data_IF_133832583887
#
_entry.id   IF_133832583887
#
_cell.length_a   1.000
_cell.length_b   1.000
_cell.length_c   1.000
_cell.angle_alpha   90.00
_cell.angle_beta   90.00
_cell.angle_gamma   90.00
#
_symmetry.space_group_name_H-M   'P 1'
#
loop_
_entity.id
_entity.type
_entity.pdbx_description
1 polymer ?
#
# COMPACT_ATOMS: atom_id res chain seq x y z
N UNK A 1 -1.26 15.16 12.95
CA UNK A 1 -2.43 14.27 12.27
C UNK A 1 -2.74 14.67 10.95
N UNK A 2 -3.44 13.53 10.11
CA UNK A 2 -3.68 13.99 8.92
C UNK A 2 -4.86 13.22 8.88
N UNK A 3 -5.26 12.72 7.51
CA UNK A 3 -6.63 12.27 7.34
C UNK A 3 -6.21 11.50 5.85
N UNK A 4 -7.02 10.15 5.65
CA UNK A 4 -6.98 10.16 4.73
C UNK A 4 -8.42 9.23 4.14
N UNK A 5 -9.40 9.87 3.53
CA UNK A 5 -10.52 9.28 3.14
C UNK A 5 -11.33 9.23 4.59
N UNK A 6 -11.27 10.23 5.21
CA UNK A 6 -12.09 10.21 6.41
C UNK A 6 -11.04 9.62 7.90
N UNK A 7 -10.75 8.96 7.43
CA UNK A 7 -9.89 7.89 8.50
C UNK A 7 -8.02 9.33 9.19
N UNK A 8 -8.19 9.09 10.39
CA UNK A 8 -7.14 10.04 11.34
C UNK A 8 -5.65 8.95 11.14
N UNK A 9 -4.70 9.84 10.77
CA UNK A 9 -3.40 9.08 11.06
C UNK A 9 -2.57 9.81 11.98
N UNK A 10 -1.82 9.42 12.72
CA UNK A 10 -0.76 10.02 13.50
C UNK A 10 0.50 9.99 13.11
N UNK A 11 1.86 10.53 12.68
CA UNK A 11 2.94 10.37 12.52
C UNK A 11 3.69 10.88 13.47
N UNK A 12 4.73 10.37 14.25
CA UNK A 12 5.83 10.79 14.83
C UNK A 12 7.43 10.60 14.42
N UNK A 13 8.04 11.50 14.31
CA UNK A 13 9.72 11.31 14.19
C UNK A 13 10.15 10.96 15.22
N UNK A 14 11.30 10.47 15.31
CA UNK A 14 12.38 9.86 16.20
C UNK A 14 13.79 10.39 16.13
N UNK A 15 14.30 11.22 16.17
CA UNK A 15 16.08 11.47 16.19
C UNK A 15 16.63 10.22 16.71
N UNK A 16 16.04 9.28 17.38
CA UNK A 16 17.27 8.01 17.60
C UNK A 16 17.17 7.35 16.76
N UNK A 17 18.37 6.32 16.52
CA UNK A 17 18.29 5.39 15.35
C UNK A 17 18.14 3.75 15.68
N UNK A 18 16.91 3.53 15.97
CA UNK A 18 16.48 2.10 16.00
C UNK A 18 16.83 1.38 15.63
N UNK A 19 16.77 -0.54 15.97
CA UNK A 19 17.31 -1.40 15.62
C UNK A 19 16.49 -1.91 14.14
N UNK A 20 14.71 -1.56 14.92
CA UNK A 20 13.78 -2.20 13.78
C UNK A 20 13.51 -0.76 12.43
N UNK A 21 12.28 -1.20 11.45
CA UNK A 21 11.96 -0.24 10.77
C UNK A 21 10.40 -0.96 10.48
N UNK A 22 9.74 -0.39 9.83
CA UNK A 22 8.48 -0.80 9.06
C UNK A 22 8.39 -2.05 8.84
N UNK A 23 7.82 -3.03 9.06
CA UNK A 23 7.78 -4.24 8.30
C UNK A 23 6.40 -4.68 7.80
N UNK A 24 6.36 -5.10 6.68
CA UNK A 24 4.69 -5.34 5.62
C UNK A 24 3.73 -6.34 6.68
N UNK A 25 4.21 -6.83 8.03
CA UNK A 25 3.50 -7.38 9.03
C UNK A 25 2.22 -6.20 9.08
N UNK A 26 2.69 -5.25 9.23
CA UNK A 26 1.55 -3.98 9.25
C UNK A 26 1.46 -3.39 8.40
N UNK A 27 0.32 -2.68 7.40
CA UNK A 27 0.22 -2.41 6.38
C UNK A 27 -0.95 -1.53 6.30
N UNK A 28 -1.45 -0.55 5.20
CA UNK A 28 -2.10 0.38 4.84
C UNK A 28 -2.88 -0.53 3.94
N UNK A 29 -4.16 -0.26 3.91
CA UNK A 29 -5.06 -1.48 3.28
C UNK A 29 -6.14 -0.12 2.42
N UNK A 30 -6.12 -0.44 0.67
CA UNK A 30 -6.75 0.64 0.44
C UNK A 30 -7.72 -0.61 -0.91
N UNK A 31 -8.71 0.02 -0.10
CA UNK A 31 -10.05 -0.82 -1.46
C UNK A 31 -10.60 0.60 -2.23
N UNK A 32 -11.11 0.25 -3.21
CA UNK A 32 -11.91 1.39 -4.49
C UNK A 32 -11.98 0.22 -5.54
N UNK A 33 -13.50 0.98 -5.82
CA UNK A 33 -14.05 0.56 -7.11
C UNK A 33 -13.31 1.20 -8.50
N UNK A 34 -13.01 2.30 -8.49
CA UNK A 34 -11.79 3.20 -9.41
C UNK A 34 -10.34 2.25 -9.86
N UNK A 35 -10.39 1.70 -11.27
CA UNK A 35 -9.35 1.32 -11.76
C UNK A 35 -8.03 2.37 -11.62
N UNK A 36 -8.65 3.33 -12.36
CA UNK A 36 -7.55 4.90 -12.41
C UNK A 36 -6.85 5.04 -11.07
N UNK A 37 -7.44 5.20 -10.26
CA UNK A 37 -7.15 6.01 -8.78
C UNK A 37 -6.44 4.28 -8.44
N UNK A 38 -6.72 3.20 -7.95
CA UNK A 38 -5.50 2.42 -8.36
C UNK A 38 -4.30 1.89 -8.32
N UNK A 39 -4.49 2.25 -9.74
CA UNK A 39 -3.13 2.33 -10.36
C UNK A 39 -2.44 3.64 -10.48
N UNK A 40 -2.78 4.78 -10.34
CA UNK A 40 -2.58 5.90 -9.86
C UNK A 40 -1.42 5.49 -8.58
N UNK A 41 -2.52 5.44 -7.70
CA UNK A 41 -1.90 5.39 -6.35
C UNK A 41 -0.64 3.81 -5.81
N UNK A 42 -0.94 3.26 -6.55
CA UNK A 42 0.26 1.95 -6.45
C UNK A 42 1.64 2.25 -7.82
N UNK A 43 1.33 3.27 -8.84
CA UNK A 43 2.10 3.31 -9.39
C UNK A 43 3.16 4.25 -8.59
N UNK A 44 2.52 5.36 -7.93
CA UNK A 44 3.37 6.21 -7.43
C UNK A 44 4.01 5.82 -6.03
N UNK A 45 3.06 5.48 -5.46
CA UNK A 45 3.56 4.63 -3.66
C UNK A 45 4.72 3.71 -4.05
N UNK A 46 4.74 2.76 -5.28
CA UNK A 46 5.59 1.94 -5.71
C UNK A 46 7.03 2.65 -5.96
N UNK A 47 6.86 3.81 -6.74
CA UNK A 47 8.08 4.68 -7.69
C UNK A 47 9.24 5.14 -6.61
N UNK A 48 10.02 6.02 -7.59
CA UNK A 48 11.17 6.49 -6.77
C UNK A 48 11.93 6.09 -5.24
N UNK A 49 11.99 4.20 -5.41
CA UNK A 49 12.86 3.70 -4.21
C UNK A 49 11.66 3.15 -3.76
N UNK A 50 10.65 3.75 -3.74
CA UNK A 50 9.91 1.83 -3.37
C UNK A 50 9.74 0.84 -3.95
N UNK A 51 9.48 -0.13 -3.37
CA UNK A 51 9.62 -1.53 -3.79
C UNK A 51 8.24 -2.40 -3.97
N UNK A 52 8.14 -3.05 -4.46
CA UNK A 52 7.03 -3.66 -5.25
C UNK A 52 7.27 -5.11 -5.00
N UNK A 53 6.40 -5.95 -3.84
CA UNK A 53 6.16 -7.19 -3.63
C UNK A 53 5.27 -8.03 -3.78
N UNK A 54 3.80 -7.40 -4.34
CA UNK A 54 3.10 -8.66 -5.66
C UNK A 54 2.53 -7.24 -6.64
N UNK A 55 3.21 -7.53 -7.77
CA UNK A 55 2.41 -6.33 -8.85
C UNK A 55 0.92 -6.58 -8.86
N UNK A 56 0.48 -5.30 -8.92
CA UNK A 56 -0.63 -4.64 -9.04
C UNK A 56 -1.76 -5.54 -10.47
N UNK A 57 -1.81 -6.80 -10.01
CA UNK A 57 -2.87 -7.69 -11.64
C UNK A 57 -3.49 -8.16 -11.18
N UNK A 58 -4.39 -8.77 -11.96
CA UNK A 58 -5.63 -9.44 -11.79
C UNK A 58 -5.20 -11.01 -11.43
N UNK A 59 -5.53 -11.63 -10.45
CA UNK A 59 -5.20 -12.81 -10.09
C UNK A 59 -6.06 -13.96 -10.25
N UNK A 60 -6.23 -14.25 -11.04
CA UNK A 60 -7.45 -15.62 -11.24
C UNK A 60 -7.49 -16.63 -10.42
N UNK A 61 -6.17 -16.76 -9.89
CA UNK A 61 -5.82 -18.12 -8.56
C UNK A 61 -5.10 -17.55 -7.92
N UNK A 62 -5.38 -17.85 -6.29
CA UNK A 62 -4.29 -17.78 -5.31
C UNK A 62 -4.87 -16.78 -4.58
N UNK A 63 -4.10 -16.53 -2.94
CA UNK A 63 -4.60 -16.15 -2.01
C UNK A 63 -5.04 -14.70 -2.06
N UNK A 64 -5.20 -13.87 -3.15
CA UNK A 64 -5.13 -12.54 -3.68
C UNK A 64 -6.52 -12.39 -4.30
N UNK A 65 -7.19 -13.09 -4.16
CA UNK A 65 -8.30 -13.33 -5.13
C UNK A 65 -9.46 -12.09 -4.44
N UNK A 66 -9.15 -10.75 -3.67
CA UNK A 66 -10.25 -10.26 -3.41
C UNK A 66 -11.05 -9.38 -3.85
N UNK A 67 -10.61 -9.04 -4.79
CA UNK A 67 -11.47 -8.26 -6.25
C UNK A 67 -10.75 -8.49 -7.44
N UNK A 68 -10.92 -7.58 -8.57
CA UNK A 68 -10.54 -7.97 -9.72
C UNK A 68 -8.73 -7.66 -10.18
N UNK A 69 -8.55 -7.28 -8.89
CA UNK A 69 -7.04 -6.63 -9.43
C UNK A 69 -6.49 -6.47 -7.55
N UNK A 70 -5.20 -7.43 -7.33
CA UNK A 70 -4.64 -6.93 -5.97
C UNK A 70 -3.42 -6.53 -6.44
N UNK A 71 -2.49 -5.61 -5.54
CA UNK A 71 -1.17 -5.10 -5.19
C UNK A 71 -0.59 -4.85 -4.02
N UNK A 72 0.30 -5.01 -3.80
CA UNK A 72 1.28 -4.95 -2.81
C UNK A 72 3.07 -4.28 -3.04
N UNK A 73 2.81 -3.04 -2.24
CA UNK A 73 4.00 -2.30 -2.24
C UNK A 73 4.14 -2.41 -1.34
N UNK A 74 6.26 -1.47 -0.74
CA UNK A 74 6.24 -0.46 0.23
C UNK A 74 6.73 0.50 -0.57
N UNK A 75 6.47 2.10 0.31
CA UNK A 75 6.68 3.34 -0.13
C UNK A 75 8.27 3.37 -0.33
N UNK A 76 8.94 4.53 -0.57
CA UNK A 76 9.99 5.14 -0.54
C UNK A 76 10.46 5.27 1.10
N UNK A 77 9.58 5.29 2.08
CA UNK A 77 9.70 5.53 3.63
C UNK A 77 9.79 3.86 4.12
N UNK A 78 9.69 3.20 3.34
CA UNK A 78 9.04 1.26 3.78
C UNK A 78 7.62 1.15 4.23
N UNK A 79 7.21 1.90 4.04
CA UNK A 79 5.33 1.96 4.55
C UNK A 79 4.62 0.88 4.04
N UNK A 80 3.80 -0.13 4.19
CA UNK A 80 3.87 -1.09 3.36
C UNK A 80 1.96 -0.72 2.98
N UNK A 81 1.94 -1.01 2.07
CA UNK A 81 0.82 -0.59 1.24
C UNK A 81 0.02 -1.70 0.26
N UNK A 82 -1.39 -2.08 0.74
CA UNK A 82 -1.92 -3.08 -0.14
C UNK A 82 -3.03 -2.81 -0.70
N UNK A 83 -3.74 -2.81 -2.05
CA UNK A 83 -4.31 -2.34 -2.80
C UNK A 83 -5.35 -3.43 -3.43
N UNK A 84 -6.64 -3.22 -3.47
CA UNK A 84 -7.88 -4.15 -3.90
C UNK A 84 -8.44 -3.44 -5.17
N UNK A 85 -8.80 -3.84 -6.04
CA UNK A 85 -10.09 -3.19 -6.82
C UNK A 85 -10.94 -3.87 -6.49
N UNK A 86 -11.91 -3.26 -6.04
CA UNK A 86 -13.26 -4.01 -5.59
C UNK A 86 -14.14 -4.02 -6.97
N UNK A 87 -14.93 -5.52 -6.90
CA UNK A 87 -16.09 -4.76 -8.27
C UNK A 87 -17.03 -4.08 -8.60
#
# INVERSE_FOLDING_TARGET
VFTLNGTEYRVSESNFNHAWSFTPAVSLFVDSSSENEIETLFEKLSSKGGQIMVPLDNYDSGDYGFGKKFGWCADNYGISWQFNLSE
#
